data_IF_356219400111
#
_entry.id   IF_356219400111
#
_cell.length_a   1.000
_cell.length_b   1.000
_cell.length_c   1.000
_cell.angle_alpha   90.00
_cell.angle_beta   90.00
_cell.angle_gamma   90.00
#
_symmetry.space_group_name_H-M   'P 1'
#
loop_
_entity.id
_entity.type
_entity.pdbx_description
1 polymer ?
#
# COMPACT_ATOMS: atom_id res chain seq x y z
N UNK A 1 -17.14 17.03 -1.70
CA UNK A 1 -15.93 16.28 -2.04
C UNK A 1 -15.23 15.62 -0.72
N UNK A 2 -15.11 17.16 -0.19
CA UNK A 2 -13.32 16.88 1.02
C UNK A 2 -14.23 15.71 2.06
N UNK A 3 -15.24 15.27 2.79
CA UNK A 3 -15.78 14.38 3.30
C UNK A 3 -15.93 13.21 2.57
N UNK A 4 -16.22 12.77 1.55
CA UNK A 4 -15.98 11.81 0.35
C UNK A 4 -14.78 11.51 0.44
N UNK A 5 -14.15 12.28 0.19
CA UNK A 5 -12.81 11.61 -0.01
C UNK A 5 -11.73 11.52 1.04
N UNK A 6 -12.05 11.28 2.01
CA UNK A 6 -11.67 11.18 3.34
C UNK A 6 -12.38 9.59 3.84
N UNK A 7 -13.82 9.55 3.44
CA UNK A 7 -14.45 8.79 4.23
C UNK A 7 -13.74 7.21 3.10
N UNK A 8 -13.46 7.76 1.63
CA UNK A 8 -13.21 6.36 0.80
C UNK A 8 -11.78 6.35 1.10
N UNK A 9 -10.73 7.49 1.61
CA UNK A 9 -9.49 6.82 2.11
C UNK A 9 -9.50 5.83 3.39
N UNK A 10 -10.30 6.31 4.51
CA UNK A 10 -10.67 5.69 5.82
C UNK A 10 -10.81 3.97 5.25
N UNK A 11 -12.41 3.90 4.19
CA UNK A 11 -12.42 2.52 3.83
C UNK A 11 -11.31 2.04 3.47
N UNK A 12 -10.85 2.60 1.92
CA UNK A 12 -8.84 2.09 1.23
C UNK A 12 -7.97 1.94 2.22
N UNK A 13 -7.75 2.39 3.24
CA UNK A 13 -6.78 1.93 4.37
C UNK A 13 -7.05 1.11 5.15
N UNK A 14 -8.91 0.75 5.14
CA UNK A 14 -9.00 -0.62 5.86
C UNK A 14 -8.71 -1.97 5.12
N UNK A 15 -9.21 -1.64 3.92
CA UNK A 15 -9.13 -2.25 2.92
C UNK A 15 -7.56 -3.16 3.04
N UNK A 16 -6.84 -1.79 2.32
CA UNK A 16 -4.89 -2.04 2.06
C UNK A 16 -4.62 -2.57 3.60
N UNK A 17 -4.73 -2.44 4.93
CA UNK A 17 -4.40 -2.88 5.74
C UNK A 17 -4.98 -4.39 5.85
N UNK A 18 -6.00 -5.13 5.73
CA UNK A 18 -6.27 -6.20 5.70
C UNK A 18 -5.87 -6.72 4.45
N UNK A 19 -5.45 -6.43 3.36
CA UNK A 19 -4.32 -6.94 2.26
C UNK A 19 -3.37 -7.88 2.33
N UNK A 20 -2.49 -6.71 3.36
CA UNK A 20 -1.31 -6.78 3.17
C UNK A 20 -1.02 -7.84 4.63
N UNK A 21 -1.82 -7.50 5.55
CA UNK A 21 -1.67 -8.46 6.75
C UNK A 21 -1.90 -9.94 6.61
N UNK A 22 -3.09 -10.13 5.79
CA UNK A 22 -3.25 -11.68 5.39
C UNK A 22 -2.76 -12.27 4.07
N UNK A 23 -2.15 -11.28 3.53
CA UNK A 23 -1.49 -11.27 2.07
C UNK A 23 -2.86 -12.39 1.42
N UNK A 24 -3.36 -11.37 0.31
CA UNK A 24 -4.43 -11.95 -0.03
C UNK A 24 -5.27 -13.28 0.80
N UNK A 25 -4.87 -14.47 1.80
CA UNK A 25 -4.95 -15.15 2.28
C UNK A 25 -5.83 -15.30 3.24
N UNK A 26 -7.01 -16.23 2.94
CA UNK A 26 -8.52 -16.31 3.78
C UNK A 26 -8.19 -17.75 4.95
N UNK A 27 -6.91 -18.42 4.37
CA UNK A 27 -6.66 -19.71 5.00
C UNK A 27 -6.26 -19.51 6.75
N UNK A 28 -6.95 -19.47 7.17
CA UNK A 28 -6.72 -19.05 9.28
C UNK A 28 -5.58 -20.28 9.29
N UNK A 29 -6.01 -21.67 9.37
CA UNK A 29 -5.02 -22.75 9.37
C UNK A 29 -3.39 -22.64 9.33
N UNK A 30 -3.28 -21.87 8.20
CA UNK A 30 -1.70 -22.01 7.54
C UNK A 30 -0.71 -20.82 8.59
N UNK A 31 -1.65 -19.66 9.30
CA UNK A 31 -0.81 -18.84 9.88
C UNK A 31 -0.45 -18.91 11.40
N UNK A 32 -1.31 -20.92 11.56
CA UNK A 32 -0.58 -21.37 12.73
C UNK A 32 0.36 -22.41 12.43
N UNK A 33 1.03 -22.33 11.68
CA UNK A 33 2.42 -23.44 11.39
C UNK A 33 3.35 -22.84 11.04
N UNK A 34 3.29 -21.30 10.64
CA UNK A 34 4.38 -20.40 10.69
C UNK A 34 4.86 -20.55 12.62
N UNK A 35 5.46 -21.51 12.61
CA UNK A 35 5.94 -21.51 14.06
C UNK A 35 7.10 -20.88 14.73
N UNK A 36 7.73 -19.86 13.61
CA UNK A 36 8.95 -19.27 13.68
C UNK A 36 8.27 -17.57 13.37
N UNK A 37 8.14 -16.33 14.38
CA UNK A 37 7.97 -15.10 13.34
C UNK A 37 9.03 -14.80 12.42
N UNK A 38 9.88 -15.21 11.76
CA UNK A 38 10.72 -15.02 11.07
C UNK A 38 10.54 -13.28 10.01
N UNK A 39 11.83 -13.02 9.99
CA UNK A 39 12.37 -12.02 9.59
C UNK A 39 12.92 -11.61 8.57
N UNK A 40 12.91 -11.14 6.95
CA UNK A 40 13.63 -11.15 6.03
C UNK A 40 13.85 -10.19 5.68
N UNK A 41 15.47 -9.37 5.82
CA UNK A 41 16.40 -8.51 6.15
C UNK A 41 16.40 -7.84 4.80
N UNK A 42 16.95 -9.11 4.25
CA UNK A 42 17.67 -9.18 2.59
C UNK A 42 16.69 -8.90 1.94
N UNK A 43 16.82 -7.88 0.76
CA UNK A 43 15.90 -7.35 -0.02
C UNK A 43 15.55 -8.12 -1.26
N UNK A 44 14.51 -8.74 -1.99
CA UNK A 44 14.62 -9.07 -2.81
C UNK A 44 15.10 -10.39 -3.06
N UNK A 45 15.52 -11.30 -1.73
CA UNK A 45 15.72 -12.49 -1.41
C UNK A 45 15.63 -13.66 -2.13
N UNK A 46 14.03 -14.03 -1.94
CA UNK A 46 13.37 -14.80 -2.71
C UNK A 46 12.74 -14.31 -4.21
N UNK A 47 13.42 -13.26 -4.38
CA UNK A 47 12.60 -12.71 -5.81
C UNK A 47 12.77 -13.25 -6.44
N UNK A 48 12.14 -14.17 -7.28
CA UNK A 48 12.44 -14.82 -8.87
C UNK A 48 11.42 -14.49 -10.02
N UNK A 49 11.53 -14.45 -11.08
CA UNK A 49 10.50 -14.81 -12.27
C UNK A 49 9.71 -15.98 -12.30
N UNK A 50 10.58 -17.40 -11.75
CA UNK A 50 10.12 -18.38 -11.53
C UNK A 50 9.02 -19.15 -10.35
N UNK A 51 9.07 -18.07 -9.77
CA UNK A 51 8.78 -17.89 -8.34
C UNK A 51 7.28 -17.12 -8.36
N UNK A 52 6.35 -17.68 -9.28
CA UNK A 52 4.80 -16.86 -9.23
C UNK A 52 4.13 -16.04 -8.13
N UNK A 53 4.12 -16.96 -7.32
CA UNK A 53 3.62 -16.38 -6.02
C UNK A 53 4.60 -14.87 -5.04
N UNK A 54 5.45 -15.24 -4.96
CA UNK A 54 6.28 -14.17 -4.63
C UNK A 54 6.14 -12.80 -5.53
N UNK A 55 6.67 -13.14 -7.19
CA UNK A 55 6.39 -11.98 -7.98
C UNK A 55 4.67 -11.88 -7.58
N UNK A 56 4.11 -12.83 -8.02
CA UNK A 56 2.25 -11.79 -7.76
C UNK A 56 2.11 -10.94 -6.52
N UNK A 57 2.79 -11.56 -4.96
CA UNK A 57 2.86 -10.94 -4.09
C UNK A 57 3.52 -9.32 -4.02
N UNK A 58 4.83 -9.64 -4.60
CA UNK A 58 5.32 -7.77 -4.60
C UNK A 58 4.50 -7.45 -5.69
N UNK A 59 4.09 -7.74 -6.56
CA UNK A 59 3.52 -6.79 -7.98
C UNK A 59 1.90 -6.36 -7.19
N UNK A 60 1.32 -6.71 -6.11
CA UNK A 60 0.26 -6.59 -5.90
C UNK A 60 0.84 -5.50 -4.72
N UNK A 61 1.54 -5.57 -3.94
CA UNK A 61 2.11 -4.69 -2.99
C UNK A 61 2.25 -3.54 -3.51
N UNK A 62 3.04 -3.58 -4.92
CA UNK A 62 3.18 -2.13 -5.69
C UNK A 62 1.89 -1.85 -6.04
N UNK A 63 0.81 -2.36 -7.07
CA UNK A 63 -0.09 -1.91 -7.09
C UNK A 63 -1.27 -1.04 -6.13
N UNK A 64 -1.21 -2.44 -5.35
CA UNK A 64 -2.60 -1.76 -4.37
C UNK A 64 -1.82 -0.34 -3.40
N UNK A 65 -0.35 -0.13 -3.39
CA UNK A 65 -0.12 1.12 -2.80
C UNK A 65 -0.40 2.15 -3.55
N UNK A 66 -0.41 1.96 -4.69
CA UNK A 66 -0.28 3.13 -5.89
C UNK A 66 -1.75 4.07 -5.64
N UNK A 67 -2.94 3.52 -5.44
CA UNK A 67 -4.17 4.47 -5.06
C UNK A 67 -4.01 5.04 -3.56
N UNK A 68 -3.42 4.68 -2.60
CA UNK A 68 -2.95 5.44 -1.56
C UNK A 68 -2.13 5.94 -2.38
N UNK A 69 -1.48 6.72 -2.15
CA UNK A 69 -0.74 7.44 -2.95
C UNK A 69 -1.18 9.05 -3.40
N UNK A 70 -2.38 8.20 -4.60
CA UNK A 70 -3.44 9.03 -5.35
C UNK A 70 -3.85 9.93 -3.75
N UNK A 71 -4.29 8.98 -3.31
CA UNK A 71 -5.43 9.57 -2.08
C UNK A 71 -4.65 10.40 -0.75
N UNK A 72 -3.24 10.25 -0.44
CA UNK A 72 -2.86 11.15 0.01
C UNK A 72 -3.06 12.65 -0.23
N UNK A 73 -2.67 12.78 -1.73
CA UNK A 73 -2.62 13.74 -1.98
C UNK A 73 -3.59 14.40 -2.42
N UNK A 74 -5.07 13.95 -2.59
CA UNK A 74 -6.41 14.42 -2.63
C UNK A 74 -6.62 14.63 -1.30
N UNK A 75 -6.49 13.92 -0.33
CA UNK A 75 -6.55 14.38 0.95
C UNK A 75 -5.96 15.38 1.76
N UNK A 76 -4.43 15.46 1.45
CA UNK A 76 -3.58 16.05 2.58
C UNK A 76 -3.35 16.94 1.67
N UNK A 77 -3.41 18.19 0.49
CA UNK A 77 -3.25 19.22 0.22
C UNK A 77 -2.02 19.73 0.84
N UNK A 78 -1.93 19.93 2.18
CA UNK A 78 -1.04 21.18 2.90
C UNK A 78 0.51 20.15 3.02
N UNK A 79 0.47 18.98 3.10
CA UNK A 79 1.24 18.49 3.42
C UNK A 79 2.61 18.57 2.51
N UNK A 80 4.05 18.25 2.93
CA UNK A 80 5.15 18.41 1.76
C UNK A 80 4.89 16.56 1.58
N UNK A 81 5.09 16.71 -0.03
CA UNK A 81 5.41 15.20 -0.62
C UNK A 81 6.54 14.23 0.47
N UNK A 82 7.24 14.86 1.12
CA UNK A 82 8.33 14.01 1.88
C UNK A 82 7.56 13.44 3.38
N UNK A 83 6.44 14.30 3.61
CA UNK A 83 5.89 13.62 4.23
C UNK A 83 4.65 12.54 4.09
N UNK A 84 4.36 12.66 3.03
CA UNK A 84 2.78 11.77 2.48
C UNK A 84 4.31 10.71 2.22
N UNK A 85 5.24 10.47 1.93
CA UNK A 85 6.37 9.46 1.57
C UNK A 85 6.48 8.50 2.68
N UNK A 86 6.88 9.66 3.93
CA UNK A 86 6.85 9.46 5.33
C UNK A 86 5.58 8.28 5.91
N UNK A 87 4.29 8.81 5.45
CA UNK A 87 3.23 8.21 6.12
C UNK A 87 3.20 6.56 5.57
N UNK A 88 3.62 6.77 3.93
CA UNK A 88 3.46 5.52 2.93
C UNK A 88 4.42 4.50 3.81
N UNK A 89 5.71 4.98 4.09
CA UNK A 89 6.68 4.47 4.99
C UNK A 89 5.70 3.57 5.73
N UNK A 90 5.53 4.69 6.75
CA UNK A 90 5.64 4.41 7.92
C UNK A 90 3.82 3.34 8.40
N UNK A 91 2.87 3.41 7.00
CA UNK A 91 1.83 1.90 7.25
C UNK A 91 2.59 0.94 6.30
N UNK A 92 3.41 0.82 5.73
CA UNK A 92 4.18 -0.49 5.45
C UNK A 92 4.78 -1.26 6.44
N UNK A 93 5.46 -0.09 7.13
CA UNK A 93 6.73 -0.49 8.01
C UNK A 93 5.61 -1.15 9.30
N UNK A 94 4.49 -0.43 10.16
CA UNK A 94 3.64 -1.02 10.64
C UNK A 94 2.64 -2.45 9.94
N UNK A 95 2.39 -2.39 8.94
CA UNK A 95 2.11 -3.55 8.18
C UNK A 95 2.74 -4.96 8.86
N UNK A 96 4.45 -4.38 8.45
CA UNK A 96 5.52 -5.98 8.75
C UNK A 96 5.52 -5.84 10.29
N UNK A 97 5.69 -4.87 11.04
CA UNK A 97 5.86 -5.07 12.29
C UNK A 97 5.16 -5.76 13.03
N UNK A 98 3.53 -5.44 12.72
CA UNK A 98 2.17 -6.12 12.97
C UNK A 98 2.44 -7.48 12.72
N UNK A 99 2.68 -7.91 11.23
CA UNK A 99 2.93 -9.59 10.95
C UNK A 99 4.01 -10.12 11.92
N UNK A 100 5.18 -9.33 12.03
CA UNK A 100 5.98 -10.09 13.06
C UNK A 100 5.61 -9.91 14.71
N UNK A 101 5.14 -9.23 15.15
CA UNK A 101 4.49 -8.95 16.76
C UNK A 101 3.36 -10.15 16.88
N UNK A 102 2.92 -10.65 15.73
CA UNK A 102 1.60 -11.31 16.10
C UNK A 102 1.93 -12.85 15.60
N UNK A 103 3.23 -12.94 14.97
CA UNK A 103 3.54 -14.56 14.00
C UNK A 103 2.13 -14.30 13.32
N UNK A 104 1.36 -13.32 12.29
CA UNK A 104 0.39 -13.91 11.27
C UNK A 104 1.26 -14.08 9.99
N UNK A 105 2.61 -13.80 9.76
CA UNK A 105 3.20 -14.07 8.68
C UNK A 105 4.54 -13.64 9.02
N UNK A 106 5.61 -13.10 7.79
CA UNK A 106 7.26 -13.26 7.81
C UNK A 106 6.93 -11.75 7.82
N UNK A 107 7.35 -10.97 8.10
CA UNK A 107 8.24 -9.64 8.32
C UNK A 107 9.36 -9.49 7.16
N UNK A 108 8.82 -9.00 5.36
CA UNK A 108 9.89 -8.67 4.55
C UNK A 108 10.04 -7.78 4.14
N UNK A 109 11.80 -7.10 4.26
CA UNK A 109 12.04 -6.17 3.98
C UNK A 109 12.10 -5.68 1.93
N UNK A 110 11.34 -6.53 1.47
CA UNK A 110 11.43 -6.62 0.25
C UNK A 110 9.37 -5.82 0.07
N UNK A 111 8.61 -6.46 1.34
CA UNK A 111 7.04 -5.56 1.00
C UNK A 111 7.12 -4.49 1.46
N UNK A 112 8.03 -3.98 2.33
CA UNK A 112 8.37 -2.75 2.91
C UNK A 112 8.91 -1.66 1.47
N UNK A 113 9.51 -2.39 1.09
CA UNK A 113 10.40 -1.89 -0.28
C UNK A 113 9.06 -1.72 -1.28
N UNK A 114 8.23 -2.57 -1.76
CA UNK A 114 7.79 -2.38 -2.97
C UNK A 114 6.17 -1.74 -2.74
N UNK A 115 6.08 -1.56 -1.43
CA UNK A 115 4.63 -0.77 -1.00
C UNK A 115 5.10 0.14 -0.81
N UNK A 116 6.00 0.89 -0.33
CA UNK A 116 6.48 2.41 -0.40
C UNK A 116 6.79 2.71 -1.66
N UNK A 117 7.28 1.76 -2.73
CA UNK A 117 7.18 2.65 -3.86
C UNK A 117 6.17 2.67 -4.79
N UNK A 118 5.07 1.39 -4.47
CA UNK A 118 3.92 2.02 -5.02
C UNK A 118 3.46 3.11 -5.08
N UNK A 119 2.97 3.34 -3.32
CA UNK A 119 2.96 4.66 -3.05
C UNK A 119 3.36 6.08 -3.70
N UNK A 120 4.73 5.89 -3.65
CA UNK A 120 5.43 6.72 -4.08
C UNK A 120 5.37 7.11 -5.51
N UNK A 121 5.24 6.34 -6.71
CA UNK A 121 5.01 6.36 -8.01
C UNK A 121 3.46 6.70 -7.89
N UNK A 122 2.38 6.73 -7.17
CA UNK A 122 1.02 7.27 -7.08
C UNK A 122 1.08 8.71 -6.57
N UNK A 123 1.97 9.28 -5.65
CA UNK A 123 2.24 10.28 -5.34
C UNK A 123 2.65 11.01 -6.62
N UNK A 124 3.69 10.74 -7.42
CA UNK A 124 4.08 10.94 -8.33
C UNK A 124 3.14 11.42 -9.38
N UNK A 125 2.41 10.30 -10.26
CA UNK A 125 1.61 10.24 -10.85
C UNK A 125 0.37 11.78 -10.82
N UNK A 126 -0.25 11.48 -9.74
CA UNK A 126 -0.63 12.68 -9.14
C UNK A 126 -0.44 14.36 -9.38
N UNK A 127 1.02 14.48 -8.96
CA UNK A 127 1.89 15.80 -9.34
C UNK A 127 1.87 15.87 -10.51
N UNK A 128 2.32 14.68 -11.25
CA UNK A 128 2.08 15.31 -12.76
C UNK A 128 1.38 15.54 -13.25
N UNK A 129 -0.10 14.50 -13.29
CA UNK A 129 -0.95 15.04 -13.52
C UNK A 129 -1.69 16.36 -13.48
N UNK A 130 -1.58 16.84 -12.39
CA UNK A 130 -1.95 17.97 -11.18
C UNK A 130 -0.92 19.77 -12.39
N UNK A 131 0.30 19.56 -12.83
CA UNK A 131 0.32 20.02 -13.50
C UNK A 131 0.07 20.39 -14.75
N UNK A 132 -0.87 19.04 -15.01
CA UNK A 132 -2.19 19.25 -16.84
C UNK A 132 -3.76 19.63 -16.47
N UNK A 133 -3.83 19.28 -15.68
CA UNK A 133 -5.40 19.60 -15.34
C UNK A 133 -5.32 20.28 -13.87
N UNK A 134 -6.48 20.63 -13.98
CA UNK A 134 -6.76 21.90 -12.38
C UNK A 134 -7.17 20.45 -11.46
N UNK A 135 -6.59 20.87 -10.42
CA UNK A 135 -6.61 20.21 -9.24
C UNK A 135 -8.70 19.28 -8.75
N UNK A 136 -9.28 20.56 -8.62
CA UNK A 136 -10.91 20.18 -8.75
C UNK A 136 -11.29 19.38 -10.17
N UNK A 137 -10.98 18.97 -10.86
CA UNK A 137 -11.02 17.81 -11.77
C UNK A 137 -10.41 16.60 -11.22
N UNK A 138 -8.75 16.61 -10.75
CA UNK A 138 -8.36 15.36 -10.56
C UNK A 138 -8.69 14.68 -9.40
N UNK A 139 -9.07 15.66 -8.22
CA UNK A 139 -9.81 15.01 -7.64
C UNK A 139 -10.79 14.45 -7.44
N UNK A 140 -11.83 14.98 -8.25
CA UNK A 140 -13.01 14.05 -8.91
C UNK A 140 -12.56 13.10 -9.48
N UNK A 141 -11.68 12.94 -10.72
CA UNK A 141 -11.79 11.98 -11.23
C UNK A 141 -10.73 10.53 -10.12
N UNK A 142 -10.04 11.53 -9.40
CA UNK A 142 -9.23 9.81 -8.59
C UNK A 142 -10.32 9.19 -7.28
N UNK A 143 -11.65 10.22 -6.66
CA UNK A 143 -12.56 9.82 -6.06
C UNK A 143 -13.23 8.78 -7.02
N UNK A 144 -14.01 9.20 -8.40
CA UNK A 144 -14.51 8.12 -9.01
C UNK A 144 -13.96 7.18 -9.50
N UNK A 145 -12.43 6.49 -10.28
CA UNK A 145 -12.07 5.98 -10.03
C UNK A 145 -11.82 5.25 -8.63
N UNK A 146 -12.05 5.55 -7.49
CA UNK A 146 -12.01 5.27 -5.95
C UNK A 146 -12.96 4.26 -5.94
N UNK A 147 -14.05 4.93 -6.23
CA UNK A 147 -15.62 4.28 -6.40
C UNK A 147 -15.75 3.19 -7.37
N UNK A 148 -14.62 2.56 -8.28
CA UNK A 148 -15.20 1.50 -9.27
C UNK A 148 -13.89 0.60 -9.23
N UNK A 149 -13.15 1.12 -8.10
CA UNK A 149 -11.89 0.42 -7.65
C UNK A 149 -12.18 -1.11 -6.39
N UNK A 150 -13.28 -0.29 -5.55
CA UNK A 150 -14.11 -0.45 -4.47
C UNK A 150 -15.61 -1.48 -4.79
#
# INVERSE_FOLDING_TARGET
>A
MRYVSKFLLGIYLFFLLWLILFKLSFNLPQFLTYSYSNVNLVPFSTFSFENTTVLRETTYNLIVFFPFGVLLNVNFKRLSFSKKLGIIFLVSFLAELIQFLFGIGVADITDLITNTTGGLIGLWAYQLLNKHLSTNKLDRLAIILGYILF
#
